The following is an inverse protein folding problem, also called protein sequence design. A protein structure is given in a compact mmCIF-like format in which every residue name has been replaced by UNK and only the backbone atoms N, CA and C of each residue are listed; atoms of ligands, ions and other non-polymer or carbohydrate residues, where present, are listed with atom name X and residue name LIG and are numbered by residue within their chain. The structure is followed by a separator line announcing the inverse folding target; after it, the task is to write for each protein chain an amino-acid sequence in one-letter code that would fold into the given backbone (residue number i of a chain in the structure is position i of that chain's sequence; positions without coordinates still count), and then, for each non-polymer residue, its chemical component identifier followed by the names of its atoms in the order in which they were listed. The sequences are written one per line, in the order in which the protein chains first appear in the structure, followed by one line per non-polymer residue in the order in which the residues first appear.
data_IF_639708206502
#
_entry.id   IF_639708206502
#
_cell.length_a   1.000
_cell.length_b   1.000
_cell.length_c   1.000
_cell.angle_alpha   90.00
_cell.angle_beta   90.00
_cell.angle_gamma   90.00
#
_symmetry.space_group_name_H-M   'P 1'
#
loop_
_entity.id
_entity.type
_entity.pdbx_description
1 polymer ?
#
# COMPACT_ATOMS: atom_id res chain seq x y z
N UNK A 1 -12.26 -9.66 11.71
CA UNK A 1 -12.67 -8.48 11.95
C UNK A 1 -13.13 -7.68 10.85
N UNK A 2 -14.07 -6.88 11.59
CA UNK A 2 -15.72 -6.68 10.88
C UNK A 2 -15.29 -5.47 9.73
N UNK A 3 -15.88 -5.98 8.52
CA UNK A 3 -15.94 -5.63 7.12
C UNK A 3 -15.85 -4.78 7.32
N UNK A 4 -16.69 -3.63 7.91
CA UNK A 4 -16.62 -2.07 7.97
C UNK A 4 -15.53 -1.28 8.91
N UNK A 5 -15.18 -2.26 9.71
CA UNK A 5 -13.22 -1.77 10.08
C UNK A 5 -12.54 -1.42 9.34
N UNK A 6 -12.18 -2.79 8.48
CA UNK A 6 -11.36 -3.07 7.36
C UNK A 6 -11.52 -1.66 5.81
N UNK A 7 -13.11 -1.13 5.99
CA UNK A 7 -13.33 -0.20 5.48
C UNK A 7 -13.12 1.50 5.83
N UNK A 8 -13.37 1.45 6.83
CA UNK A 8 -13.19 2.86 7.36
C UNK A 8 -11.51 2.99 7.50
N UNK A 9 -11.10 1.88 7.70
CA UNK A 9 -8.86 2.09 7.75
C UNK A 9 -8.85 2.07 6.09
N UNK A 10 -9.13 1.75 5.15
CA UNK A 10 -8.98 1.96 4.28
C UNK A 10 -9.35 2.68 3.42
N UNK A 11 -10.30 3.88 3.60
CA UNK A 11 -10.33 5.10 3.29
C UNK A 11 -9.51 6.23 4.32
N UNK A 12 -9.58 5.83 5.70
CA UNK A 12 -8.54 6.47 6.25
C UNK A 12 -7.06 6.66 5.69
N UNK A 13 -6.83 5.38 5.70
CA UNK A 13 -5.32 5.62 5.06
C UNK A 13 -4.99 6.16 3.03
N UNK A 14 -6.46 5.65 2.62
CA UNK A 14 -6.12 6.96 1.18
C UNK A 14 -6.09 8.13 1.40
N UNK A 15 -7.03 8.61 2.35
CA UNK A 15 -7.18 9.76 2.53
C UNK A 15 -5.81 10.80 3.72
N UNK A 16 -4.83 9.70 4.17
CA UNK A 16 -3.85 10.31 4.70
C UNK A 16 -2.74 10.47 3.48
N UNK A 17 -2.92 8.78 2.65
CA UNK A 17 -1.92 8.87 1.71
C UNK A 17 -2.08 9.86 0.77
N UNK A 18 -2.94 10.51 -0.01
CA UNK A 18 -3.51 11.81 -0.39
C UNK A 18 -2.73 13.01 -0.12
N UNK A 19 -3.20 13.35 1.10
CA UNK A 19 -2.64 14.48 2.05
C UNK A 19 -1.12 14.66 2.47
N UNK A 20 -0.29 13.37 2.25
CA UNK A 20 0.73 13.05 2.08
C UNK A 20 1.67 13.34 1.04
N UNK A 21 0.53 12.98 -0.33
CA UNK A 21 1.22 13.45 -1.51
C UNK A 21 0.37 14.45 -2.08
N UNK A 22 0.04 15.33 -1.55
CA UNK A 22 -0.18 17.16 -1.65
C UNK A 22 0.60 17.46 -0.85
N UNK A 23 1.36 17.25 0.05
CA UNK A 23 1.76 17.88 0.93
C UNK A 23 3.19 18.51 0.34
N UNK A 24 3.69 19.30 0.21
CA UNK A 24 4.53 20.28 -0.31
C UNK A 24 5.89 20.16 0.36
N UNK A 25 6.19 18.99 1.19
CA UNK A 25 7.34 18.81 2.12
C UNK A 25 8.22 17.35 1.28
N UNK A 26 8.97 18.03 0.24
CA UNK A 26 9.63 16.70 -0.42
C UNK A 26 9.86 15.33 0.05
N UNK A 27 10.38 15.45 1.61
CA UNK A 27 10.87 14.49 1.90
C UNK A 27 9.45 13.10 2.33
N UNK A 28 7.67 13.95 2.70
CA UNK A 28 6.92 13.28 3.01
C UNK A 28 6.78 12.32 1.51
N UNK A 29 7.42 13.06 0.25
CA UNK A 29 6.67 12.70 -1.09
C UNK A 29 7.73 11.51 -1.54
N UNK A 30 9.04 11.20 -0.90
CA UNK A 30 10.07 10.17 -1.01
C UNK A 30 9.74 8.88 -0.41
N UNK A 31 9.03 9.28 1.12
CA UNK A 31 8.94 8.44 1.85
C UNK A 31 7.40 8.02 1.06
N UNK A 32 6.55 8.50 0.87
CA UNK A 32 5.73 7.74 -0.17
C UNK A 32 5.43 7.01 -1.20
N UNK A 33 6.74 7.64 -1.82
CA UNK A 33 7.21 6.58 -2.97
C UNK A 33 7.74 5.61 -2.95
N UNK A 34 8.89 5.76 -1.80
CA UNK A 34 9.40 4.60 -1.32
C UNK A 34 8.49 3.28 -0.33
N UNK A 35 7.42 3.75 0.24
CA UNK A 35 6.21 2.78 0.57
C UNK A 35 5.23 2.05 -0.66
N UNK A 36 5.21 2.83 -1.09
CA UNK A 36 4.70 2.64 -2.44
C UNK A 36 4.91 1.37 -3.77
N UNK A 37 6.51 2.12 -3.89
CA UNK A 37 7.74 1.00 -3.96
C UNK A 37 7.90 -0.17 -3.56
N UNK A 38 8.27 -0.39 -2.38
CA UNK A 38 8.09 -1.52 -1.40
C UNK A 38 6.78 -2.22 -1.45
N UNK A 39 5.23 -1.54 -1.39
CA UNK A 39 4.18 -2.40 -1.35
C UNK A 39 3.79 -3.43 -2.93
N UNK A 40 4.36 -2.39 -3.94
CA UNK A 40 4.35 -3.19 -4.92
C UNK A 40 5.04 -4.04 -5.01
N UNK A 41 6.28 -4.22 -4.63
CA UNK A 41 7.44 -5.14 -5.34
C UNK A 41 6.66 -6.17 -3.59
N UNK A 42 6.09 -6.32 -2.89
CA UNK A 42 5.74 -7.06 -2.02
C UNK A 42 4.48 -8.03 -3.36
N UNK A 43 3.28 -7.26 -3.52
CA UNK A 43 2.49 -7.77 -4.18
C UNK A 43 3.35 -8.39 -5.05
N UNK A 44 4.10 -8.43 -5.94
CA UNK A 44 4.46 -8.65 -6.82
C UNK A 44 4.97 -10.09 -6.50
N UNK A 45 6.02 -10.10 -5.69
CA UNK A 45 6.64 -10.98 -4.60
C UNK A 45 5.40 -12.38 -4.05
N UNK A 46 4.39 -11.52 -3.80
CA UNK A 46 3.11 -12.92 -3.28
C UNK A 46 2.56 -12.94 -4.31
N UNK A 47 2.22 -12.70 -5.69
CA UNK A 47 1.83 -12.82 -6.97
C UNK A 47 2.45 -13.82 -7.68
N UNK A 48 4.15 -13.71 -7.60
CA UNK A 48 4.90 -14.75 -8.34
C UNK A 48 4.83 -15.47 -7.29
N UNK A 49 5.18 -16.03 -5.88
CA UNK A 49 4.58 -16.90 -4.98
C UNK A 49 3.58 -17.92 -4.84
N UNK A 50 3.18 -16.65 -5.30
CA UNK A 50 1.47 -17.45 -5.54
C UNK A 50 0.97 -18.39 -6.84
N UNK A 51 1.71 -17.63 -8.06
CA UNK A 51 1.41 -18.07 -9.11
C UNK A 51 2.59 -19.51 -9.53
N UNK A 52 3.80 -19.75 -8.63
CA UNK A 52 4.40 -20.72 -8.80
C UNK A 52 4.18 -21.76 -7.33
N UNK A 53 3.42 -21.27 -6.20
CA UNK A 53 3.26 -22.29 -5.27
C UNK A 53 1.72 -22.91 -5.21
N UNK A 54 0.34 -21.82 -6.26
CA UNK A 54 -0.72 -22.34 -6.48
C UNK A 54 -0.32 -23.89 -7.01
N UNK A 55 0.64 -24.38 -7.41
CA UNK A 55 0.65 -25.61 -8.51
C UNK A 55 1.21 -26.51 -6.88
N UNK A 56 0.93 -26.66 -5.94
CA UNK A 56 0.52 -27.80 -4.89
C UNK A 56 -0.83 -28.14 -4.19
#
# INVERSE_FOLDING_TARGET
MGELIDKVKGNFNEAVGKAKQESKNPATRDEGAAQEGKGKGQQFAGKVKGALGDDI
#
